data_IF_921325247803
#
_entry.id   IF_921325247803
#
_cell.length_a   1.000
_cell.length_b   1.000
_cell.length_c   1.000
_cell.angle_alpha   90.00
_cell.angle_beta   90.00
_cell.angle_gamma   90.00
#
_symmetry.space_group_name_H-M   'P 1'
#
loop_
_entity.id
_entity.type
_entity.pdbx_description
1 polymer ?
#
# COMPACT_ATOMS: atom_id res chain seq x y z
N UNK A 1 27.52 -27.13 4.19
CA UNK A 1 27.27 -26.55 3.26
C UNK A 1 25.81 -27.53 2.88
N UNK A 2 25.03 -26.98 2.71
CA UNK A 2 23.66 -27.25 2.53
C UNK A 2 22.86 -26.58 1.04
N UNK A 3 22.90 -26.95 -0.39
CA UNK A 3 22.30 -27.38 -0.76
C UNK A 3 21.07 -26.88 -1.82
N UNK A 4 21.13 -26.68 -3.43
CA UNK A 4 20.39 -26.20 -4.00
C UNK A 4 20.02 -24.68 -4.39
N UNK A 5 21.12 -24.00 -4.32
CA UNK A 5 21.03 -22.41 -4.93
C UNK A 5 20.16 -22.37 -6.72
N UNK A 6 18.99 -23.18 -6.07
CA UNK A 6 17.97 -22.49 -6.88
C UNK A 6 17.10 -21.47 -6.65
N UNK A 7 17.15 -19.76 -7.36
CA UNK A 7 16.53 -19.06 -6.45
C UNK A 7 15.39 -18.30 -7.60
N UNK A 8 14.20 -18.39 -7.53
CA UNK A 8 13.45 -17.88 -8.47
C UNK A 8 13.76 -16.21 -8.45
N UNK A 9 13.98 -16.04 -9.85
CA UNK A 9 14.49 -14.67 -9.78
C UNK A 9 13.79 -13.78 -10.27
N UNK A 10 12.44 -14.20 -10.29
CA UNK A 10 11.33 -13.53 -9.99
C UNK A 10 10.51 -13.11 -8.85
N UNK A 11 11.26 -13.59 -7.78
CA UNK A 11 10.78 -13.79 -6.50
C UNK A 11 11.86 -12.71 -5.99
N UNK A 12 13.07 -12.69 -5.77
CA UNK A 12 13.70 -11.88 -5.46
C UNK A 12 13.52 -10.42 -5.63
N UNK A 13 13.35 -10.40 -7.35
CA UNK A 13 13.06 -9.17 -7.55
C UNK A 13 11.66 -8.54 -6.98
N UNK A 14 10.83 -9.14 -7.03
CA UNK A 14 9.56 -8.70 -6.70
C UNK A 14 9.68 -8.13 -4.65
N UNK A 15 10.48 -9.26 -4.66
CA UNK A 15 10.83 -8.68 -2.80
C UNK A 15 11.96 -7.51 -2.89
N UNK A 16 12.61 -7.35 -3.67
CA UNK A 16 13.74 -6.55 -3.41
C UNK A 16 12.77 -5.07 -3.65
N UNK A 17 12.13 -5.34 -5.08
CA UNK A 17 11.07 -3.78 -5.31
C UNK A 17 10.86 -3.45 -4.45
N UNK A 18 9.35 -4.36 -4.06
CA UNK A 18 8.79 -4.08 -2.74
C UNK A 18 9.13 -3.57 -1.54
N UNK A 19 10.35 -4.42 -1.26
CA UNK A 19 10.79 -3.70 0.29
C UNK A 19 11.73 -2.08 -0.25
N UNK A 20 12.12 -2.09 -0.99
CA UNK A 20 12.98 -1.20 -1.66
C UNK A 20 11.38 0.37 -1.52
N UNK A 21 10.42 0.30 -2.42
CA UNK A 21 9.26 1.05 -1.98
C UNK A 21 8.92 0.94 -0.56
N UNK A 22 8.71 -0.28 0.12
CA UNK A 22 8.25 0.29 1.56
C UNK A 22 9.32 1.39 2.28
N UNK A 23 10.44 0.87 1.98
CA UNK A 23 11.62 1.94 3.06
C UNK A 23 11.70 3.23 2.41
N UNK A 24 11.42 3.57 0.75
CA UNK A 24 11.08 5.04 0.65
C UNK A 24 10.04 5.56 0.80
N UNK A 25 9.02 5.23 0.64
CA UNK A 25 7.26 5.17 0.96
C UNK A 25 7.20 5.39 2.72
N UNK A 26 7.08 4.82 3.73
CA UNK A 26 7.04 4.33 4.91
C UNK A 26 8.48 4.16 5.87
N UNK A 27 9.70 4.52 5.49
CA UNK A 27 10.84 4.18 6.46
C UNK A 27 11.07 3.00 6.73
N UNK A 28 10.46 1.86 6.32
CA UNK A 28 10.53 0.43 7.07
C UNK A 28 11.02 -0.84 5.91
N UNK A 29 11.53 -1.53 6.43
CA UNK A 29 11.66 -2.79 5.63
C UNK A 29 11.01 -3.68 6.49
N UNK A 30 10.54 -4.49 5.64
CA UNK A 30 9.56 -5.51 5.94
C UNK A 30 9.91 -6.60 5.37
N UNK A 31 10.08 -8.13 6.95
CA UNK A 31 10.63 -9.66 6.16
C UNK A 31 9.44 -10.05 5.53
N UNK A 32 9.05 -10.39 4.55
CA UNK A 32 8.62 -10.65 3.47
C UNK A 32 8.18 -11.97 3.94
N UNK A 33 6.85 -12.97 4.28
CA UNK A 33 6.63 -14.71 4.87
C UNK A 33 6.64 -14.29 6.44
N UNK A 34 6.62 -13.30 6.89
CA UNK A 34 6.46 -13.14 8.59
C UNK A 34 5.92 -12.26 8.99
N UNK A 35 5.00 -12.24 10.16
CA UNK A 35 4.49 -10.68 10.69
C UNK A 35 3.66 -9.68 9.75
N UNK A 36 4.08 -8.74 10.18
CA UNK A 36 3.60 -7.15 9.14
C UNK A 36 3.76 -7.66 7.69
N UNK A 37 4.86 -8.04 7.07
CA UNK A 37 5.27 -8.38 5.71
C UNK A 37 4.58 -9.41 4.74
N UNK A 38 4.37 -10.31 5.90
CA UNK A 38 3.10 -11.67 5.28
C UNK A 38 1.78 -10.66 5.17
N UNK A 39 1.46 -10.02 5.76
CA UNK A 39 -0.09 -9.24 5.88
C UNK A 39 0.31 -7.95 4.51
N UNK A 40 1.22 -7.74 4.30
CA UNK A 40 1.49 -6.97 3.09
C UNK A 40 1.71 -7.35 2.21
N UNK A 41 2.60 -8.63 1.92
CA UNK A 41 2.45 -9.54 1.10
C UNK A 41 1.19 -10.58 0.17
N UNK A 42 0.36 -10.37 0.88
CA UNK A 42 -1.24 -11.10 0.88
C UNK A 42 -1.74 -9.60 0.47
N UNK A 43 -2.02 -8.05 1.02
CA UNK A 43 -2.57 -7.60 0.68
C UNK A 43 -1.89 -6.73 -1.19
N UNK A 44 -0.68 -7.29 -1.17
CA UNK A 44 0.06 -6.56 -2.30
C UNK A 44 -0.36 -7.40 -3.08
N UNK A 45 -0.32 -8.53 -3.08
CA UNK A 45 -0.43 -9.72 -4.31
C UNK A 45 -1.92 -9.51 -4.61
N UNK A 46 -3.12 -9.65 -3.53
CA UNK A 46 -4.63 -9.60 -3.63
C UNK A 46 -4.70 -8.34 -4.49
N UNK A 47 -3.85 -7.21 -4.59
CA UNK A 47 -4.17 -5.73 -5.24
C UNK A 47 -3.60 -6.19 -6.50
N UNK A 48 -2.72 -7.06 -7.10
CA UNK A 48 -2.06 -7.65 -8.21
C UNK A 48 -3.18 -8.01 -9.28
N UNK A 49 -3.94 -8.98 -8.35
CA UNK A 49 -5.12 -10.23 -8.80
C UNK A 49 -5.76 -9.15 -9.27
N UNK A 50 -6.64 -8.86 -8.30
CA UNK A 50 -7.76 -7.47 -8.47
C UNK A 50 -7.61 -6.84 -9.81
N UNK A 51 -6.38 -5.91 -9.48
CA UNK A 51 -6.04 -5.22 -11.29
C UNK A 51 -5.59 -6.17 -12.31
N UNK A 52 -5.10 -7.23 -12.35
CA UNK A 52 -5.19 -7.92 -13.28
C UNK A 52 -6.94 -8.70 -13.89
N UNK A 53 -7.21 -8.60 -12.74
CA UNK A 53 -8.88 -8.90 -12.82
C UNK A 53 -9.73 -7.82 -13.89
N UNK A 54 -9.34 -6.67 -13.70
CA UNK A 54 -9.89 -5.64 -14.47
C UNK A 54 -9.85 -5.35 -15.15
N UNK A 55 -8.76 -5.66 -16.27
CA UNK A 55 -7.90 -5.58 -17.70
C UNK A 55 -9.31 -6.36 -18.29
N UNK A 56 -9.49 -7.57 -17.99
CA UNK A 56 -10.30 -8.29 -18.71
C UNK A 56 -12.13 -7.69 -19.09
N UNK A 57 -12.46 -6.84 -17.57
CA UNK A 57 -13.26 -5.95 -18.47
C UNK A 57 -13.18 -5.20 -19.85
N UNK A 58 -12.29 -4.97 -19.91
CA UNK A 58 -12.33 -3.73 -21.25
C UNK A 58 -11.82 -4.66 -22.36
N UNK A 59 -12.06 -6.04 -22.57
CA UNK A 59 -12.16 -7.31 -23.17
C UNK A 59 -13.35 -7.59 -23.55
N UNK A 60 -14.31 -7.80 -22.55
CA UNK A 60 -15.58 -8.12 -22.75
C UNK A 60 -16.50 -7.05 -21.93
N UNK A 61 -17.39 -6.57 -23.10
CA UNK A 61 -18.14 -5.48 -22.20
C UNK A 61 -19.66 -5.31 -21.79
N UNK A 62 -19.66 -6.99 -22.34
CA UNK A 62 -21.39 -7.60 -21.40
C UNK A 62 -21.36 -8.21 -20.29
N UNK A 63 -19.95 -8.29 -20.03
CA UNK A 63 -19.56 -9.02 -18.78
C UNK A 63 -19.83 -8.02 -17.82
N UNK A 64 -19.84 -6.25 -17.89
CA UNK A 64 -19.81 -4.81 -16.87
C UNK A 64 -20.98 -4.83 -15.93
N UNK A 65 -22.36 -5.77 -15.77
CA UNK A 65 -23.46 -5.94 -15.10
C UNK A 65 -23.41 -6.55 -14.27
N UNK A 66 -21.93 -7.77 -13.73
CA UNK A 66 -21.70 -8.74 -13.52
C UNK A 66 -20.97 -8.35 -12.33
N UNK A 67 -21.61 -8.91 -10.80
CA UNK A 67 -20.00 -8.69 -10.19
C UNK A 67 -19.86 -10.46 -9.94
N UNK A 68 -19.52 -10.85 -11.53
CA UNK A 68 -19.33 -12.31 -11.77
C UNK A 68 -18.33 -13.09 -10.68
N UNK A 69 -17.09 -11.85 -9.99
CA UNK A 69 -16.28 -12.79 -9.04
C UNK A 69 -15.83 -12.26 -7.82
N UNK A 70 -17.03 -11.81 -7.24
CA UNK A 70 -17.08 -10.78 -6.14
C UNK A 70 -15.67 -9.89 -6.20
N UNK A 71 -15.35 -9.07 -7.49
CA UNK A 71 -14.18 -8.92 -7.05
C UNK A 71 -14.30 -6.82 -6.62
N UNK A 72 -15.45 -6.33 -6.64
CA UNK A 72 -16.22 -5.41 -5.69
C UNK A 72 -16.00 -5.29 -4.49
N UNK A 73 -16.53 -6.72 -3.82
CA UNK A 73 -16.08 -7.38 -2.54
C UNK A 73 -15.24 -7.29 -1.79
N UNK A 74 -14.38 -8.21 -2.88
CA UNK A 74 -12.83 -8.47 -2.48
C UNK A 74 -11.41 -7.27 -2.48
N UNK A 75 -12.02 -5.96 -3.53
CA UNK A 75 -11.67 -4.76 -3.92
C UNK A 75 -11.84 -4.18 -1.99
N UNK A 76 -13.07 -3.87 -1.92
CA UNK A 76 -13.51 -3.42 -0.72
C UNK A 76 -12.89 -3.87 1.02
N UNK A 77 -12.94 -5.30 0.84
CA UNK A 77 -11.74 -5.71 1.69
C UNK A 77 -10.79 -5.57 1.99
N UNK A 78 -10.11 -5.78 0.64
CA UNK A 78 -8.92 -5.42 0.88
C UNK A 78 -8.31 -3.35 1.44
N UNK A 79 -9.29 -2.73 0.37
CA UNK A 79 -9.40 -0.92 0.73
C UNK A 79 -8.98 -1.01 2.61
N UNK A 80 -10.01 -2.12 2.92
CA UNK A 80 -9.91 -2.20 4.60
C UNK A 80 -8.86 -2.65 5.21
N UNK A 81 -8.35 -3.45 4.77
CA UNK A 81 -6.95 -3.90 5.64
C UNK A 81 -5.83 -3.03 5.44
N UNK A 82 -5.68 -2.14 4.03
CA UNK A 82 -4.64 -1.04 4.05
C UNK A 82 -5.14 0.25 4.86
N UNK A 83 -6.29 0.70 4.75
CA UNK A 83 -6.81 1.39 5.66
C UNK A 83 -6.04 1.53 7.38
N UNK A 84 -6.33 -0.04 7.81
CA UNK A 84 -6.17 -0.31 8.93
C UNK A 84 -4.16 -0.04 8.76
N UNK A 85 -3.34 -0.49 8.14
CA UNK A 85 -2.11 -1.24 7.90
C UNK A 85 -1.43 0.06 7.79
N UNK A 86 -1.64 1.07 6.81
CA UNK A 86 -1.28 2.53 6.51
C UNK A 86 -1.33 3.03 7.38
N UNK A 87 -2.40 3.38 8.27
CA UNK A 87 -3.15 4.16 9.46
C UNK A 87 -2.48 4.08 10.77
N UNK A 88 -1.82 2.77 11.17
CA UNK A 88 -1.14 2.73 11.83
C UNK A 88 0.27 3.09 11.75
N UNK A 89 1.07 2.84 10.73
CA UNK A 89 2.20 3.33 9.93
C UNK A 89 2.36 4.77 10.09
N UNK A 90 1.16 6.00 9.71
CA UNK A 90 1.07 7.12 9.88
C UNK A 90 1.05 7.37 11.15
N UNK A 91 0.16 6.89 12.12
CA UNK A 91 0.54 6.94 14.00
C UNK A 91 1.69 7.11 14.25
N UNK A 92 2.24 5.74 14.27
CA UNK A 92 3.32 5.72 14.81
C UNK A 92 4.29 6.74 14.01
N UNK A 93 4.89 7.25 13.20
CA UNK A 93 5.30 8.57 12.82
C UNK A 93 5.04 9.96 13.09
N UNK A 94 3.61 9.89 13.72
CA UNK A 94 2.96 10.86 14.20
C UNK A 94 3.72 11.07 15.75
N UNK A 95 3.36 9.66 16.37
CA UNK A 95 4.47 9.43 17.62
C UNK A 95 5.72 9.48 17.70
N UNK A 96 6.32 9.11 16.80
CA UNK A 96 7.83 9.32 17.04
C UNK A 96 8.49 11.60 16.36
N UNK A 97 7.69 11.79 16.17
CA UNK A 97 7.33 13.48 16.18
C UNK A 97 7.50 14.02 17.12
N UNK A 98 5.95 13.70 17.67
CA UNK A 98 5.56 14.39 19.20
C UNK A 98 6.85 13.95 20.53
N UNK A 99 7.05 12.52 20.75
CA UNK A 99 8.09 11.67 20.99
C UNK A 99 9.63 12.70 21.33
N UNK A 100 9.75 14.04 20.57
CA UNK A 100 11.12 14.92 20.16
C UNK A 100 12.34 13.82 19.97
N UNK A 101 12.07 12.57 19.63
CA UNK A 101 13.36 11.74 19.21
C UNK A 101 14.27 11.91 17.42
N UNK A 102 14.01 13.75 17.82
CA UNK A 102 14.76 14.22 16.59
C UNK A 102 16.05 14.25 17.39
N UNK A 103 16.77 13.49 17.05
CA UNK A 103 18.32 13.34 17.79
C UNK A 103 19.00 14.37 16.90
N UNK A 104 19.49 15.56 17.68
CA UNK A 104 20.60 16.61 17.22
C UNK A 104 21.01 16.55 16.27
N UNK A 105 21.02 17.70 15.44
CA UNK A 105 21.58 17.95 14.46
C UNK A 105 22.29 17.64 12.84
N UNK A 106 21.26 15.95 12.87
CA UNK A 106 21.39 15.42 11.60
C UNK A 106 20.19 15.20 10.46
N UNK A 107 20.39 15.41 9.40
CA UNK A 107 19.81 15.64 8.60
C UNK A 107 19.25 14.28 8.57
N UNK A 108 17.80 13.99 8.77
CA UNK A 108 17.08 12.83 9.12
C UNK A 108 16.73 12.83 7.71
N UNK A 109 16.88 11.61 6.93
CA UNK A 109 16.23 11.59 5.28
C UNK A 109 14.84 11.37 5.91
N UNK A 110 13.92 12.22 5.88
CA UNK A 110 12.53 11.89 6.36
C UNK A 110 12.01 11.14 4.97
N UNK A 111 11.17 9.49 5.25
CA UNK A 111 10.35 9.21 4.16
C UNK A 111 8.89 9.63 3.50
N UNK A 112 8.45 9.38 3.01
CA UNK A 112 7.36 9.69 2.30
C UNK A 112 6.44 10.69 3.20
N UNK A 113 6.27 9.37 4.09
CA UNK A 113 5.01 9.93 5.14
C UNK A 113 5.30 10.74 6.24
N UNK A 114 6.69 11.21 6.29
CA UNK A 114 7.20 12.10 6.56
C UNK A 114 7.03 13.67 6.22
N UNK A 115 7.35 13.30 4.62
CA UNK A 115 6.55 14.54 3.79
C UNK A 115 4.96 14.76 4.07
N UNK A 116 4.09 14.01 3.91
CA UNK A 116 2.76 14.18 3.53
C UNK A 116 2.24 14.73 5.41
N UNK A 117 2.99 14.39 6.39
CA UNK A 117 2.66 14.78 7.45
C UNK A 117 3.07 16.58 7.66
N UNK A 118 3.96 16.85 7.20
CA UNK A 118 4.50 18.54 6.96
C UNK A 118 3.29 18.98 6.09
N UNK A 119 2.98 18.47 5.28
CA UNK A 119 2.09 18.74 4.36
C UNK A 119 0.27 18.89 5.10
N UNK A 120 0.38 18.33 5.87
CA UNK A 120 -0.86 17.96 6.47
C UNK A 120 -1.29 19.54 7.83
N UNK A 121 0.43 19.82 8.61
CA UNK A 121 0.32 21.03 8.91
C UNK A 121 0.19 22.16 7.95
N UNK A 122 0.32 22.64 6.62
CA UNK A 122 0.11 23.14 5.79
C UNK A 122 -1.42 23.41 5.29
N UNK A 123 -1.80 22.11 4.81
CA UNK A 123 -3.07 22.33 3.74
C UNK A 123 -4.24 21.29 4.13
N UNK A 124 -4.26 20.70 5.41
CA UNK A 124 -4.81 20.17 6.30
C UNK A 124 -5.28 18.69 5.24
N UNK A 125 -4.08 17.88 5.05
CA UNK A 125 -4.69 16.73 4.55
C UNK A 125 -5.16 15.44 5.49
N UNK A 126 -6.18 15.13 5.10
CA UNK A 126 -6.51 14.15 6.13
C UNK A 126 -6.02 12.78 5.73
N UNK A 127 -6.16 11.68 6.74
CA UNK A 127 -5.80 10.63 7.23
C UNK A 127 -6.03 9.55 5.83
N UNK A 128 -7.28 9.96 5.33
CA UNK A 128 -7.57 9.28 4.06
C UNK A 128 -7.10 9.76 3.06
N UNK A 129 -6.86 10.92 2.70
CA UNK A 129 -6.06 11.34 1.72
C UNK A 129 -4.64 11.04 1.66
N UNK A 130 -4.05 10.91 2.62
CA UNK A 130 -2.61 10.18 2.79
C UNK A 130 -2.54 8.65 2.69
N UNK A 131 -3.58 8.06 2.93
CA UNK A 131 -3.55 6.60 2.80
C UNK A 131 -3.78 6.30 0.95
N UNK A 132 -4.43 7.21 0.32
CA UNK A 132 -4.70 7.32 -0.91
C UNK A 132 -3.37 7.50 -1.71
N UNK A 133 -2.91 8.15 -1.11
CA UNK A 133 -1.68 9.07 -1.79
C UNK A 133 -0.45 7.77 -1.49
N UNK A 134 -0.52 7.08 -0.57
CA UNK A 134 0.40 6.09 -0.23
C UNK A 134 0.43 4.76 -0.91
N UNK A 135 -0.79 4.13 -0.86
CA UNK A 135 -1.37 2.60 -1.54
C UNK A 135 -1.25 2.92 -2.84
N UNK A 136 -2.21 4.07 -3.41
CA UNK A 136 -2.92 3.53 -4.98
C UNK A 136 -4.05 4.40 -5.12
N UNK A 137 -4.26 5.48 -5.18
CA UNK A 137 -5.41 6.59 -5.70
C UNK A 137 -6.82 5.57 -5.76
N UNK A 138 -7.43 5.42 -4.23
CA UNK A 138 -8.60 5.49 -4.29
C UNK A 138 -9.29 6.67 -4.38
N UNK A 139 -9.83 6.94 -5.70
CA UNK A 139 -10.64 8.52 -5.43
C UNK A 139 -11.26 8.37 -3.89
N UNK A 140 -11.15 9.16 -3.01
CA UNK A 140 -12.36 9.24 -1.41
C UNK A 140 -13.53 10.10 -2.38
N UNK A 141 -14.52 9.11 -2.30
CA UNK A 141 -15.74 9.24 -2.30
C UNK A 141 -16.44 7.76 -1.44
N UNK A 142 -17.42 7.94 -0.95
CA UNK A 142 -18.09 7.15 0.07
C UNK A 142 -19.28 5.97 -0.68
N UNK A 143 -19.24 6.45 -2.22
CA UNK A 143 -19.57 5.72 -3.15
C UNK A 143 -18.21 5.17 -4.21
N UNK A 144 -17.94 3.90 -3.64
CA UNK A 144 -16.82 3.21 -4.39
C UNK A 144 -17.52 2.75 -5.48
N UNK A 145 -17.51 4.23 -6.62
CA UNK A 145 -17.85 3.89 -8.28
C UNK A 145 -16.41 3.11 -8.77
N UNK A 146 -16.36 1.74 -8.80
CA UNK A 146 -15.93 0.91 -9.62
C UNK A 146 -16.52 0.85 -11.27
N UNK A 147 -17.00 2.32 -11.51
CA UNK A 147 -17.35 3.27 -12.61
C UNK A 147 -16.34 4.26 -13.21
N UNK A 148 -15.03 4.32 -12.79
CA UNK A 148 -13.58 5.34 -13.20
C UNK A 148 -12.94 4.62 -13.98
N UNK A 149 -13.28 2.92 -14.17
CA UNK A 149 -12.35 2.46 -15.28
C UNK A 149 -13.39 2.10 -16.20
N UNK A 150 -13.86 2.42 -17.07
CA UNK A 150 -14.60 2.23 -18.50
C UNK A 150 -14.97 4.04 -18.45
#
# INVERSE_FOLDING_TARGET
MCENGKVEVKRVLHFGALNNLMMSVFGRSFDFGKGEGLELEEMVNEGYELLGSLNWSDHLPFLGWLDLQGVRRRCRVLVGKVNVFVGRIIEEHRLKRVAGVEGDGGVTVGDFVDVLLDLEKEQKLTDSEMIAVLWVRSSSSPSVNCDFMF
#
